data_IF_805041432247
#
_entry.id   IF_805041432247
#
_cell.length_a   1.000
_cell.length_b   1.000
_cell.length_c   1.000
_cell.angle_alpha   90.00
_cell.angle_beta   90.00
_cell.angle_gamma   90.00
#
_symmetry.space_group_name_H-M   'P 1'
#
loop_
_entity.id
_entity.type
_entity.pdbx_description
1 polymer ?
#
# COMPACT_ATOMS: atom_id res chain seq x y z
N UNK A 1 5.69 -73.39 38.39
CA UNK A 1 6.40 -72.23 38.97
C UNK A 1 7.56 -71.95 37.65
N UNK A 2 6.90 -71.81 36.60
CA UNK A 2 7.21 -70.21 35.92
C UNK A 2 8.65 -69.79 35.19
N UNK A 3 9.18 -69.80 33.92
CA UNK A 3 9.92 -68.77 33.76
C UNK A 3 11.25 -69.47 32.97
N UNK A 4 11.15 -69.03 31.06
CA UNK A 4 12.04 -68.52 30.86
C UNK A 4 13.18 -68.92 30.45
N UNK A 5 14.51 -68.59 29.69
CA UNK A 5 14.04 -68.16 28.26
C UNK A 5 15.56 -68.51 27.65
N UNK A 6 15.62 -68.60 26.36
CA UNK A 6 17.06 -67.94 25.37
C UNK A 6 16.59 -69.38 24.57
N UNK A 7 15.19 -69.01 23.59
CA UNK A 7 15.69 -69.56 22.00
C UNK A 7 16.43 -67.82 21.49
N UNK A 8 17.68 -68.75 21.81
CA UNK A 8 18.94 -67.27 21.11
C UNK A 8 18.90 -67.74 19.66
N UNK A 9 18.38 -66.89 18.63
CA UNK A 9 19.12 -66.76 17.34
C UNK A 9 18.54 -67.03 15.99
N UNK A 10 17.11 -66.83 16.57
CA UNK A 10 16.40 -67.06 14.69
C UNK A 10 15.93 -65.76 13.94
N UNK A 11 15.27 -64.88 14.55
CA UNK A 11 14.73 -63.66 14.47
C UNK A 11 15.50 -62.26 13.65
N UNK A 12 16.54 -62.62 13.59
CA UNK A 12 17.47 -61.00 13.10
C UNK A 12 17.87 -61.41 11.48
N UNK A 13 16.91 -62.24 10.98
CA UNK A 13 17.66 -61.84 9.75
C UNK A 13 16.24 -62.45 8.93
N UNK A 14 14.54 -61.29 9.12
CA UNK A 14 13.86 -62.03 8.00
C UNK A 14 12.67 -60.85 7.95
N UNK A 15 12.53 -59.96 7.00
CA UNK A 15 11.98 -58.69 6.63
C UNK A 15 12.45 -57.77 7.24
N UNK A 16 12.40 -56.30 6.08
CA UNK A 16 12.13 -56.79 4.58
C UNK A 16 12.99 -55.75 3.65
N UNK A 17 13.67 -56.69 2.78
CA UNK A 17 14.00 -56.26 1.70
C UNK A 17 12.90 -56.45 0.58
N UNK A 18 11.89 -56.00 1.29
CA UNK A 18 10.47 -56.27 -0.12
C UNK A 18 10.83 -55.15 -1.07
N UNK A 19 11.36 -56.17 -1.99
CA UNK A 19 11.73 -55.91 -3.86
C UNK A 19 10.32 -55.27 -3.68
N UNK A 20 9.54 -54.21 -3.68
CA UNK A 20 8.22 -53.67 -4.10
C UNK A 20 8.89 -52.55 -5.62
N UNK A 21 8.44 -52.81 -6.77
CA UNK A 21 9.12 -52.92 -8.35
C UNK A 21 9.07 -51.10 -8.15
N UNK A 22 9.38 -50.64 -9.54
CA UNK A 22 9.40 -49.66 -9.83
C UNK A 22 7.99 -48.71 -10.14
N UNK A 23 7.14 -49.28 -9.44
CA UNK A 23 5.87 -48.54 -9.33
C UNK A 23 5.49 -48.23 -7.77
N UNK A 24 6.21 -48.32 -6.69
CA UNK A 24 6.36 -47.69 -5.64
C UNK A 24 7.05 -46.12 -5.42
N UNK A 25 8.14 -46.60 -5.87
CA UNK A 25 9.34 -44.96 -6.35
C UNK A 25 8.40 -43.99 -7.06
N UNK A 26 7.96 -44.30 -8.09
CA UNK A 26 6.90 -43.41 -8.84
C UNK A 26 5.96 -42.67 -7.84
N UNK A 27 5.19 -43.56 -7.14
CA UNK A 27 3.60 -43.22 -6.64
C UNK A 27 4.38 -41.73 -5.21
N UNK A 28 5.64 -42.11 -4.88
CA UNK A 28 6.32 -41.12 -4.18
C UNK A 28 6.47 -39.57 -4.20
N UNK A 29 7.50 -39.97 -5.50
CA UNK A 29 7.70 -38.73 -6.28
C UNK A 29 5.82 -38.16 -6.45
N UNK A 30 5.37 -38.44 -7.29
CA UNK A 30 4.16 -37.99 -7.49
C UNK A 30 3.17 -37.55 -5.97
N UNK A 31 3.33 -38.05 -5.51
CA UNK A 31 3.13 -37.37 -3.79
C UNK A 31 3.22 -36.24 -3.24
N UNK A 32 5.28 -36.09 -3.31
CA UNK A 32 5.89 -34.92 -3.07
C UNK A 32 5.37 -34.33 -4.28
N UNK A 33 5.23 -34.52 -5.43
CA UNK A 33 4.94 -33.18 -6.27
C UNK A 33 3.32 -32.67 -6.16
N UNK A 34 2.32 -33.58 -5.32
CA UNK A 34 1.41 -33.24 -4.77
C UNK A 34 1.27 -32.38 -3.62
N UNK A 35 2.34 -32.69 -2.72
CA UNK A 35 2.57 -32.38 -1.52
C UNK A 35 3.07 -30.68 -1.64
N UNK A 36 4.13 -30.63 -3.10
CA UNK A 36 4.60 -28.84 -3.30
C UNK A 36 3.88 -28.63 -3.47
N UNK A 37 2.80 -28.95 -4.85
CA UNK A 37 1.28 -27.81 -5.05
C UNK A 37 0.16 -27.33 -4.52
N UNK A 38 0.31 -28.46 -3.35
CA UNK A 38 -0.90 -28.01 -2.37
C UNK A 38 0.25 -27.15 -1.34
N UNK A 39 1.22 -27.09 -1.32
CA UNK A 39 2.25 -25.69 -0.07
C UNK A 39 2.03 -24.44 -1.17
N UNK A 40 2.72 -24.29 -2.48
CA UNK A 40 2.29 -23.43 -3.36
C UNK A 40 1.76 -22.99 -3.41
N UNK A 41 -0.07 -23.76 -3.34
CA UNK A 41 -1.17 -23.04 -3.43
C UNK A 41 -1.54 -22.66 -2.50
N UNK A 42 -1.18 -22.87 -0.96
CA UNK A 42 -1.50 -22.50 0.04
C UNK A 42 -0.69 -20.76 0.60
N UNK A 43 0.71 -20.88 -0.48
CA UNK A 43 1.85 -19.51 -0.27
C UNK A 43 1.51 -18.59 -1.52
N UNK A 44 0.81 -18.82 -2.38
CA UNK A 44 0.00 -18.05 -3.43
C UNK A 44 -1.50 -17.77 -2.70
N UNK A 45 -2.08 -18.00 -1.79
CA UNK A 45 -3.48 -17.85 -1.73
C UNK A 45 -2.83 -16.52 -0.11
N UNK A 46 -2.13 -16.92 0.67
CA UNK A 46 -1.13 -16.00 1.74
C UNK A 46 -0.57 -14.51 0.81
N UNK A 47 -0.09 -14.80 -0.32
CA UNK A 47 0.37 -13.63 -0.97
C UNK A 47 -0.87 -12.37 -1.84
N UNK A 48 -1.65 -13.45 -1.94
CA UNK A 48 -2.82 -12.20 -2.59
C UNK A 48 -3.77 -11.91 -1.56
N UNK A 49 -3.48 -12.83 0.28
CA UNK A 49 -4.45 -12.13 1.06
C UNK A 49 -3.44 -11.17 1.69
N UNK A 50 -2.29 -11.02 1.32
CA UNK A 50 -1.42 -9.57 1.82
C UNK A 50 -1.45 -8.46 0.99
N UNK A 51 -1.56 -8.64 -0.11
CA UNK A 51 -1.47 -7.66 -1.06
C UNK A 51 -2.84 -7.08 -0.85
N UNK A 52 -4.00 -7.91 -0.76
CA UNK A 52 -5.50 -7.42 -0.74
C UNK A 52 -5.86 -6.82 0.61
N UNK A 53 -4.87 -6.89 1.65
CA UNK A 53 -4.48 -6.14 3.13
C UNK A 53 -4.06 -5.11 3.26
N UNK A 54 -2.46 -4.93 2.37
CA UNK A 54 -2.36 -3.95 2.21
C UNK A 54 -2.44 -2.43 0.93
N UNK A 55 -3.75 -3.01 0.29
CA UNK A 55 -4.79 -2.06 -0.38
C UNK A 55 -5.53 -1.69 0.06
N UNK A 56 -6.07 -2.49 0.84
CA UNK A 56 -7.71 -2.40 1.68
C UNK A 56 -7.33 -1.26 2.88
N UNK A 57 -5.94 -1.79 3.43
CA UNK A 57 -5.51 -0.58 4.54
C UNK A 57 -4.95 0.74 3.57
N UNK A 58 -4.39 0.81 2.45
CA UNK A 58 -4.29 2.08 1.79
C UNK A 58 -5.22 3.20 1.46
N UNK A 59 -6.20 1.84 0.27
CA UNK A 59 -7.67 2.35 0.22
C UNK A 59 -8.45 2.99 1.36
N UNK A 60 -8.18 2.66 2.50
CA UNK A 60 -9.02 3.75 3.52
C UNK A 60 -8.35 4.88 3.90
N UNK A 61 -7.52 4.71 4.13
CA UNK A 61 -6.61 5.90 4.47
C UNK A 61 -6.19 7.05 3.25
N UNK A 62 -6.43 6.74 2.43
CA UNK A 62 -6.27 7.21 0.74
C UNK A 62 -7.90 7.79 1.17
N UNK A 63 -8.78 7.63 1.15
CA UNK A 63 -9.91 7.70 0.95
C UNK A 63 -10.57 9.30 2.22
N UNK A 64 -9.83 8.55 3.56
CA UNK A 64 -9.74 9.99 4.59
C UNK A 64 -9.12 11.31 3.99
N UNK A 65 -8.00 10.75 3.37
CA UNK A 65 -7.38 11.92 2.90
C UNK A 65 -7.62 12.42 1.85
N UNK A 66 -8.49 12.02 0.77
CA UNK A 66 -9.30 12.39 -0.15
C UNK A 66 -10.15 13.14 0.49
N UNK A 67 -11.22 12.68 0.84
CA UNK A 67 -12.41 13.54 1.84
C UNK A 67 -11.85 14.91 2.69
N UNK A 68 -10.71 14.40 3.61
CA UNK A 68 -10.23 15.68 4.24
C UNK A 68 -9.75 16.82 3.54
N UNK A 69 -9.04 16.82 2.40
CA UNK A 69 -8.31 17.27 1.32
C UNK A 69 -9.32 17.68 0.88
N UNK A 70 -10.55 17.54 -0.27
CA UNK A 70 -11.82 17.48 -0.63
C UNK A 70 -12.28 18.64 0.51
N UNK A 71 -12.45 18.68 1.91
CA UNK A 71 -13.37 19.04 2.72
C UNK A 71 -12.72 20.83 2.89
N UNK A 72 -11.08 20.40 2.71
CA UNK A 72 -10.08 21.68 3.14
C UNK A 72 -10.42 22.45 1.95
N UNK A 73 -10.39 22.03 0.44
CA UNK A 73 -10.15 22.81 -0.79
C UNK A 73 -11.59 23.64 -0.74
N UNK A 74 -12.70 23.13 -0.23
CA UNK A 74 -14.09 23.88 -0.21
C UNK A 74 -14.31 25.11 0.96
N UNK A 75 -13.18 24.71 1.67
CA UNK A 75 -13.37 25.54 2.94
C UNK A 75 -12.53 26.53 2.52
N UNK A 76 -11.42 26.63 1.67
CA UNK A 76 -10.68 27.43 1.20
C UNK A 76 -11.33 28.38 -0.03
N UNK A 77 -12.01 27.40 -0.53
CA UNK A 77 -12.53 28.68 -1.61
C UNK A 77 -13.35 29.55 -1.30
N UNK A 78 -14.54 29.23 0.08
CA UNK A 78 -15.35 29.98 0.96
C UNK A 78 -14.46 31.03 1.64
N UNK A 79 -13.36 30.56 2.40
CA UNK A 79 -12.74 31.46 2.91
C UNK A 79 -12.08 32.79 2.52
N UNK A 80 -11.64 32.11 0.74
CA UNK A 80 -11.28 33.67 -0.36
C UNK A 80 -12.39 34.18 -0.77
N UNK A 81 -13.94 33.45 -0.85
CA UNK A 81 -14.91 34.83 -0.98
C UNK A 81 -15.04 35.51 -0.30
N UNK A 82 -14.99 34.70 1.54
CA UNK A 82 -15.15 35.47 2.65
C UNK A 82 -14.33 36.69 2.54
N UNK A 83 -13.05 36.85 2.54
CA UNK A 83 -11.80 37.40 2.93
C UNK A 83 -11.88 38.54 1.24
N UNK A 84 -12.27 38.30 0.22
CA UNK A 84 -12.79 38.86 -0.98
C UNK A 84 -14.11 39.90 -0.50
N UNK A 85 -15.10 39.90 0.22
CA UNK A 85 -15.90 40.61 0.83
C UNK A 85 -15.87 41.43 1.78
N UNK A 86 -14.27 41.05 2.80
CA UNK A 86 -14.43 41.51 3.70
C UNK A 86 -13.40 42.71 3.52
N UNK A 87 -12.33 42.29 2.91
CA UNK A 87 -11.53 43.16 2.14
C UNK A 87 -12.61 44.52 1.34
N UNK A 88 -13.55 44.09 0.48
CA UNK A 88 -14.16 44.99 0.02
C UNK A 88 -14.78 46.26 0.61
N UNK A 89 -15.65 45.57 1.95
CA UNK A 89 -16.05 46.25 2.83
C UNK A 89 -15.38 46.67 3.92
N UNK A 90 -14.15 46.74 4.24
CA UNK A 90 -13.25 47.20 5.04
C UNK A 90 -12.58 48.06 4.29
N UNK A 91 -12.05 48.03 2.75
CA UNK A 91 -11.55 48.89 2.28
C UNK A 91 -12.61 50.48 1.73
N UNK A 92 -13.77 49.97 1.82
CA UNK A 92 -15.03 51.06 1.00
C UNK A 92 -14.83 52.41 1.52
N UNK A 93 -14.64 52.73 2.86
CA UNK A 93 -14.55 53.52 3.18
C UNK A 93 -13.41 54.81 3.30
N UNK A 94 -12.44 53.79 2.77
CA UNK A 94 -10.81 54.36 2.42
C UNK A 94 -10.42 54.41 0.78
N UNK A 95 -10.98 53.64 0.14
CA UNK A 95 -11.34 53.57 -1.48
C UNK A 95 -12.65 53.76 -1.66
N UNK A 96 -12.45 54.35 -3.15
CA UNK A 96 -13.77 53.79 -3.99
C UNK A 96 -14.22 52.60 -4.54
N UNK A 97 -15.09 51.73 -4.79
CA UNK A 97 -15.47 50.44 -4.84
C UNK A 97 -14.56 49.70 -6.19
N UNK A 98 -13.61 50.68 -6.97
CA UNK A 98 -13.05 50.52 -7.89
C UNK A 98 -11.54 50.07 -7.56
N UNK A 99 -11.21 50.99 -6.71
CA UNK A 99 -9.57 50.89 -6.05
C UNK A 99 -10.00 49.90 -4.92
N UNK A 100 -10.94 49.39 -4.27
CA UNK A 100 -10.79 48.00 -3.60
C UNK A 100 -10.45 46.67 -4.16
N UNK A 101 -11.58 46.51 -5.30
CA UNK A 101 -11.85 45.57 -6.07
C UNK A 101 -10.24 45.13 -7.09
N UNK A 102 -10.08 46.80 -7.44
CA UNK A 102 -8.41 46.31 -7.93
C UNK A 102 -7.10 45.98 -6.80
N UNK A 103 -7.41 46.61 -5.49
CA UNK A 103 -6.50 46.37 -5.02
C UNK A 103 -6.42 44.22 -4.31
N UNK A 104 -7.64 43.93 -4.36
CA UNK A 104 -7.90 42.79 -3.66
C UNK A 104 -7.41 41.82 -5.35
N UNK A 105 -7.69 42.00 -6.15
CA UNK A 105 -6.96 41.52 -7.49
C UNK A 105 -5.71 41.22 -7.50
N UNK A 106 -4.83 42.09 -7.14
CA UNK A 106 -3.23 42.16 -6.95
C UNK A 106 -2.87 41.77 -5.92
N UNK A 107 -3.32 41.79 -5.08
CA UNK A 107 -2.92 40.71 -3.64
C UNK A 107 -3.15 39.52 -3.57
N UNK A 108 -4.60 39.27 -4.60
CA UNK A 108 -4.93 37.88 -4.73
C UNK A 108 -3.85 36.98 -5.65
N UNK A 109 -3.66 37.81 -6.88
CA UNK A 109 -2.08 37.40 -7.96
C UNK A 109 -1.20 37.15 -7.18
N UNK A 110 -0.59 38.29 -6.28
CA UNK A 110 0.45 38.15 -5.62
C UNK A 110 0.55 36.57 -4.94
N UNK A 111 -0.55 36.37 -3.51
CA UNK A 111 -0.64 35.42 -3.42
C UNK A 111 -0.68 34.04 -4.32
N UNK A 112 -1.40 34.12 -5.04
CA UNK A 112 -1.05 33.09 -6.22
C UNK A 112 0.35 32.50 -6.82
N UNK A 113 0.66 33.35 -7.06
CA UNK A 113 2.22 33.70 -7.58
C UNK A 113 3.11 32.90 -6.70
N UNK A 114 3.21 33.57 -5.37
CA UNK A 114 3.87 32.30 -3.96
C UNK A 114 3.11 31.32 -4.04
N UNK A 115 2.13 30.77 -4.05
CA UNK A 115 1.64 29.31 -3.84
C UNK A 115 2.02 28.47 -5.08
N UNK A 116 2.49 29.39 -6.28
CA UNK A 116 2.43 28.16 -7.25
C UNK A 116 4.06 28.08 -7.43
N UNK A 117 5.27 28.92 -6.50
CA UNK A 117 6.11 28.93 -7.02
C UNK A 117 6.53 27.86 -5.82
N UNK A 118 5.89 27.86 -4.53
CA UNK A 118 5.96 26.92 -3.86
C UNK A 118 5.85 25.69 -3.95
N UNK A 119 4.60 25.25 -5.32
CA UNK A 119 3.90 23.90 -5.21
C UNK A 119 4.68 23.33 -6.01
N UNK A 120 5.58 24.51 -7.29
CA UNK A 120 6.47 24.17 -8.41
C UNK A 120 7.68 23.48 -7.48
N UNK A 121 8.33 24.05 -6.64
CA UNK A 121 9.15 23.57 -6.20
C UNK A 121 9.21 22.32 -5.35
N UNK A 122 8.21 22.38 -4.49
CA UNK A 122 7.89 20.84 -3.80
C UNK A 122 7.56 19.65 -4.65
N UNK A 123 6.72 19.89 -6.11
CA UNK A 123 6.46 18.94 -6.62
C UNK A 123 8.09 18.48 -7.80
N UNK A 124 8.80 19.20 -7.85
CA UNK A 124 10.10 18.90 -8.43
C UNK A 124 11.31 18.14 -7.24
N UNK A 125 10.92 18.26 -6.17
CA UNK A 125 11.74 17.62 -5.80
C UNK A 125 10.55 16.46 -5.18
N UNK A 126 9.74 16.32 -5.12
CA UNK A 126 8.64 14.49 -4.99
C UNK A 126 9.67 14.13 -6.25
N UNK A 127 9.38 14.62 -7.46
CA UNK A 127 9.73 14.27 -8.73
C UNK A 127 11.22 13.82 -8.63
N UNK A 128 12.25 14.07 -8.35
CA UNK A 128 13.36 13.96 -8.06
C UNK A 128 13.83 12.40 -7.48
N UNK A 129 12.98 12.34 -6.25
CA UNK A 129 13.19 11.35 -5.75
C UNK A 129 12.49 9.79 -5.95
N UNK A 130 11.40 10.22 -7.66
CA UNK A 130 11.30 8.67 -8.34
C UNK A 130 11.96 8.69 -9.50
N UNK A 131 12.92 9.85 -9.68
CA UNK A 131 13.95 9.77 -10.98
C UNK A 131 15.20 9.15 -10.42
N UNK A 132 15.57 8.86 -9.66
CA UNK A 132 17.05 8.15 -9.11
C UNK A 132 16.84 6.64 -8.90
N UNK A 133 16.04 6.02 -9.86
CA UNK A 133 16.10 4.30 -10.07
C UNK A 133 16.86 4.16 -11.52
N UNK A 134 18.24 4.30 -11.36
CA UNK A 134 19.32 3.80 -12.55
C UNK A 134 19.14 2.35 -12.59
N UNK A 135 18.83 2.08 -13.48
CA UNK A 135 18.88 0.68 -13.89
C UNK A 135 19.99 -0.02 -13.57
N UNK A 136 19.77 -1.27 -12.88
CA UNK A 136 20.84 -2.25 -12.28
C UNK A 136 20.59 -3.30 -12.61
#
# INVERSE_FOLDING_TARGET
MTGHQADAGKDRIEGADKADGPAEDNRSLFSDMATLLADGRTFAEAEVAYQKARLGYAGKRGLRIAICGALALVCVIFALFALIIGVILGLAPYLTVWGSSAAVVIALLLAALVCLVIARHNARRISAAFRDEPEA
#
